data_IF_916543275112
#
_entry.id   IF_916543275112
#
_cell.length_a   1.000
_cell.length_b   1.000
_cell.length_c   1.000
_cell.angle_alpha   90.00
_cell.angle_beta   90.00
_cell.angle_gamma   90.00
#
_symmetry.space_group_name_H-M   'P 1'
#
loop_
_entity.id
_entity.type
_entity.pdbx_description
1 polymer ?
#
# COMPACT_ATOMS: atom_id res chain seq x y z
N UNK A 1 -6.14 61.36 57.26
CA UNK A 1 -5.83 59.52 57.41
C UNK A 1 -7.28 58.59 56.31
N UNK A 2 -7.75 59.25 56.13
CA UNK A 2 -8.74 58.75 54.69
C UNK A 2 -8.20 58.87 53.59
N UNK A 3 -7.78 59.88 53.62
CA UNK A 3 -7.30 61.05 52.19
C UNK A 3 -6.32 59.67 51.67
N UNK A 4 -5.38 59.53 52.75
CA UNK A 4 -4.05 58.65 52.74
C UNK A 4 -4.62 57.14 52.69
N UNK A 5 -5.50 56.59 52.46
CA UNK A 5 -5.92 55.92 52.52
C UNK A 5 -6.72 55.48 51.15
N UNK A 6 -7.28 56.67 50.65
CA UNK A 6 -7.92 56.62 48.95
C UNK A 6 -7.06 56.68 48.12
N UNK A 7 -5.78 57.35 48.45
CA UNK A 7 -4.48 57.03 47.70
C UNK A 7 -4.15 55.99 47.37
N UNK A 8 -3.31 55.19 48.12
CA UNK A 8 -3.33 53.79 48.40
C UNK A 8 -3.79 53.01 47.45
N UNK A 9 -5.48 53.11 47.85
CA UNK A 9 -6.58 52.40 47.27
C UNK A 9 -6.12 52.45 45.38
N UNK A 10 -6.08 54.13 45.49
CA UNK A 10 -6.10 53.91 43.87
C UNK A 10 -4.85 53.74 43.18
N UNK A 11 -3.85 53.81 43.99
CA UNK A 11 -2.47 53.34 43.52
C UNK A 11 -2.20 52.04 43.33
N UNK A 12 -3.04 50.95 44.09
CA UNK A 12 -2.62 49.45 44.30
C UNK A 12 -4.20 48.87 43.01
N UNK A 13 -4.94 49.88 42.95
CA UNK A 13 -6.05 49.56 41.35
C UNK A 13 -5.13 49.61 40.01
N UNK A 14 -4.51 51.02 39.89
CA UNK A 14 -3.52 51.44 38.89
C UNK A 14 -2.21 50.47 39.06
N UNK A 15 -1.84 49.80 39.64
CA UNK A 15 -1.00 48.43 39.83
C UNK A 15 -1.69 47.45 38.65
N UNK A 16 -2.66 46.80 39.37
CA UNK A 16 -3.95 46.10 39.14
C UNK A 16 -4.45 46.06 37.54
N UNK A 17 -4.12 47.18 37.22
CA UNK A 17 -4.82 47.59 35.85
C UNK A 17 -3.28 47.28 35.29
N UNK A 18 -2.45 48.07 35.43
CA UNK A 18 -0.86 47.46 34.63
C UNK A 18 -0.50 46.12 34.37
N UNK A 19 -0.89 45.56 35.19
CA UNK A 19 -0.27 43.98 35.62
C UNK A 19 -1.64 43.20 34.15
N UNK A 20 -2.83 43.56 34.66
CA UNK A 20 -3.69 42.87 33.64
C UNK A 20 -3.53 43.44 32.37
N UNK A 21 -3.31 44.84 31.93
CA UNK A 21 -2.79 45.07 30.59
C UNK A 21 -1.73 44.55 30.48
N UNK A 22 -0.39 44.46 31.35
CA UNK A 22 0.80 43.65 30.31
C UNK A 22 0.07 42.21 30.33
N UNK A 23 -0.55 41.28 30.52
CA UNK A 23 -1.05 40.05 30.68
C UNK A 23 -2.06 39.88 29.30
N UNK A 24 -2.67 41.00 29.23
CA UNK A 24 -3.92 40.92 27.71
C UNK A 24 -2.48 41.28 26.58
N UNK A 25 -1.50 41.87 26.36
CA UNK A 25 -0.86 42.26 25.44
C UNK A 25 0.07 40.54 25.07
N UNK A 26 0.37 40.45 26.40
CA UNK A 26 1.04 38.53 26.15
C UNK A 26 0.09 38.28 25.21
N UNK A 27 -1.21 37.72 26.10
CA UNK A 27 -2.05 36.88 25.44
C UNK A 27 -2.65 37.02 23.62
N UNK A 28 -2.52 38.87 23.28
CA UNK A 28 -2.47 38.76 22.74
C UNK A 28 -1.71 38.85 21.44
N UNK A 29 -0.61 38.70 22.21
CA UNK A 29 0.55 38.10 21.08
C UNK A 29 0.57 37.09 20.59
N UNK A 30 0.64 36.26 21.98
CA UNK A 30 0.33 34.42 21.45
C UNK A 30 -0.84 34.03 20.71
N UNK A 31 -2.04 35.04 20.74
CA UNK A 31 -3.06 34.38 20.20
C UNK A 31 -2.50 35.40 17.99
N UNK A 32 -1.85 36.02 18.23
CA UNK A 32 -1.20 36.75 17.07
C UNK A 32 -0.08 35.66 16.66
N UNK A 33 0.75 35.31 17.21
CA UNK A 33 1.45 34.11 16.98
C UNK A 33 1.18 32.60 16.53
N UNK A 34 0.06 32.32 17.23
CA UNK A 34 -0.67 30.99 16.94
C UNK A 34 -1.83 31.02 15.79
N UNK A 35 -1.95 32.18 15.29
CA UNK A 35 -2.92 32.56 14.19
C UNK A 35 -1.84 32.39 13.03
N UNK A 36 -0.89 33.22 13.24
CA UNK A 36 0.36 32.76 11.74
C UNK A 36 0.71 31.54 11.89
N UNK A 37 1.00 30.50 12.57
CA UNK A 37 1.50 29.33 13.01
C UNK A 37 0.16 28.23 11.71
N UNK A 38 -1.50 28.74 12.35
CA UNK A 38 -2.28 27.85 11.85
C UNK A 38 -2.24 28.04 10.28
N UNK A 39 -2.56 29.64 10.07
CA UNK A 39 -2.28 29.87 8.60
C UNK A 39 -1.23 28.80 7.99
N UNK A 40 0.15 29.30 8.36
CA UNK A 40 1.57 28.38 7.75
C UNK A 40 1.41 27.09 7.67
N UNK A 41 0.45 26.13 8.55
CA UNK A 41 0.43 24.85 8.62
C UNK A 41 -1.19 24.56 7.58
N UNK A 42 -1.97 25.28 7.34
CA UNK A 42 -2.78 25.22 6.03
C UNK A 42 -2.94 25.72 5.13
N UNK A 43 -1.90 26.18 4.57
CA UNK A 43 -0.74 26.51 3.27
C UNK A 43 -0.11 25.50 3.14
N UNK A 44 0.42 24.78 4.16
CA UNK A 44 1.16 24.03 3.78
C UNK A 44 0.96 22.44 3.73
N UNK A 45 -0.62 22.29 4.38
CA UNK A 45 -1.51 21.39 4.10
C UNK A 45 -1.97 21.04 2.78
N UNK A 46 -2.42 22.16 1.86
CA UNK A 46 -3.06 22.58 0.72
C UNK A 46 -1.57 22.03 -0.33
N UNK A 47 -0.73 22.51 -0.05
CA UNK A 47 0.68 22.24 -1.06
C UNK A 47 0.93 20.43 -1.08
N UNK A 48 0.69 19.88 0.27
CA UNK A 48 1.22 18.54 0.42
C UNK A 48 0.19 17.60 -0.64
N UNK A 49 -1.56 18.30 -0.14
CA UNK A 49 -2.71 17.75 -1.26
C UNK A 49 -2.29 17.58 -2.61
N UNK A 50 -1.48 19.06 -3.19
CA UNK A 50 -1.19 19.38 -4.45
C UNK A 50 -0.36 18.24 -5.01
N UNK A 51 0.47 18.08 -4.10
CA UNK A 51 1.91 17.19 -4.48
C UNK A 51 1.36 16.25 -4.79
N UNK A 52 0.37 15.71 -3.90
CA UNK A 52 0.35 13.60 -3.76
C UNK A 52 -0.95 13.82 -4.82
N UNK A 53 -1.75 14.70 -5.13
CA UNK A 53 -2.82 14.76 -6.39
C UNK A 53 -2.01 14.49 -7.96
N UNK A 54 -0.81 15.01 -7.86
CA UNK A 54 -0.15 15.09 -9.07
C UNK A 54 0.26 13.70 -9.19
N UNK A 55 0.98 13.60 -8.05
CA UNK A 55 2.05 12.22 -7.71
C UNK A 55 0.98 10.80 -8.22
N UNK A 56 -0.23 10.63 -7.52
CA UNK A 56 -1.88 9.82 -8.30
C UNK A 56 -1.90 10.32 -9.86
N UNK A 57 -2.04 11.48 -10.48
CA UNK A 57 -2.14 11.34 -11.35
C UNK A 57 -0.98 11.23 -12.19
N UNK A 58 -0.13 11.39 -11.80
CA UNK A 58 1.56 10.23 -12.71
C UNK A 58 1.61 8.94 -12.52
N UNK A 59 0.69 8.14 -11.73
CA UNK A 59 0.99 6.80 -11.85
C UNK A 59 -0.41 6.61 -12.31
N UNK A 60 -1.22 6.50 -13.73
CA UNK A 60 -2.54 6.62 -14.09
C UNK A 60 -1.93 5.74 -15.27
N UNK A 61 -0.78 6.06 -16.00
CA UNK A 61 -0.16 5.46 -16.86
C UNK A 61 0.03 4.14 -16.90
N UNK A 62 1.13 3.95 -15.28
CA UNK A 62 1.81 2.63 -14.94
C UNK A 62 0.69 1.66 -14.41
N UNK A 63 -0.42 2.40 -14.15
CA UNK A 63 -1.76 1.46 -13.61
C UNK A 63 -2.63 0.81 -14.46
N UNK A 64 -2.23 1.61 -16.10
CA UNK A 64 -3.07 1.08 -17.43
C UNK A 64 -2.08 -0.29 -17.81
N UNK A 65 -0.83 0.14 -17.64
CA UNK A 65 0.03 -1.18 -18.25
C UNK A 65 0.06 -1.65 -17.13
N UNK A 66 0.20 -1.44 -15.87
CA UNK A 66 -0.11 -2.60 -15.28
C UNK A 66 -1.70 -3.86 -15.19
N UNK A 67 -2.74 -2.71 -15.10
CA UNK A 67 -4.05 -3.66 -15.15
C UNK A 67 -4.23 -4.46 -16.27
N UNK A 68 -3.17 -4.00 -17.49
CA UNK A 68 -3.62 -5.29 -19.07
C UNK A 68 -3.03 -6.56 -18.42
N UNK A 69 -1.64 -6.52 -17.52
CA UNK A 69 -0.85 -7.65 -17.35
C UNK A 69 -1.88 -8.74 -16.50
N UNK A 70 -2.31 -7.83 -15.23
CA UNK A 70 -3.24 -8.09 -14.37
C UNK A 70 -3.72 -8.54 -14.75
N UNK A 71 -5.36 -7.53 -15.49
CA UNK A 71 -6.52 -8.62 -16.12
C UNK A 71 -6.20 -9.81 -16.66
N UNK A 72 -4.84 -9.86 -17.56
CA UNK A 72 -5.02 -10.71 -18.51
C UNK A 72 -4.70 -11.62 -17.94
N UNK A 73 -3.65 -12.31 -16.44
CA UNK A 73 -3.25 -13.01 -15.42
C UNK A 73 -4.86 -13.65 -14.59
N UNK A 74 -5.70 -12.63 -14.01
CA UNK A 74 -6.63 -13.20 -13.75
C UNK A 74 -7.34 -13.58 -14.47
N UNK A 75 -7.42 -13.41 -15.04
CA UNK A 75 -8.42 -14.50 -16.18
C UNK A 75 -8.17 -15.68 -16.69
N UNK A 76 -6.89 -15.89 -17.06
CA UNK A 76 -6.19 -17.12 -17.20
C UNK A 76 -6.20 -18.18 -15.50
N UNK A 77 -5.80 -17.12 -14.69
CA UNK A 77 -6.21 -18.14 -13.35
C UNK A 77 -7.21 -18.33 -13.03
N UNK A 78 -8.08 -17.76 -13.04
CA UNK A 78 -9.36 -17.25 -12.44
C UNK A 78 -10.69 -17.10 -13.23
N UNK A 79 -10.70 -17.39 -14.44
CA UNK A 79 -11.55 -16.92 -15.53
C UNK A 79 -12.09 -15.57 -15.40
N UNK A 80 -11.74 -14.64 -14.23
CA UNK A 80 -12.26 -13.22 -14.17
C UNK A 80 -10.97 -12.03 -14.53
N UNK A 81 -11.61 -11.24 -15.09
CA UNK A 81 -10.62 -9.72 -15.04
C UNK A 81 -10.84 -9.35 -14.07
N UNK A 82 -9.61 -8.79 -13.18
CA UNK A 82 -9.86 -7.77 -12.19
C UNK A 82 -9.06 -6.27 -12.76
N UNK A 83 -9.23 -5.34 -11.88
CA UNK A 83 -8.58 -4.12 -11.97
C UNK A 83 -8.04 -3.59 -10.22
N UNK A 84 -6.44 -2.94 -10.70
CA UNK A 84 -6.13 -2.65 -9.41
C UNK A 84 -6.50 -0.80 -9.84
N UNK A 85 -7.18 -0.50 -9.13
CA UNK A 85 -7.80 1.22 -8.85
C UNK A 85 -6.87 2.19 -7.97
N UNK A 86 -6.08 3.16 -8.26
CA UNK A 86 -5.88 3.94 -7.43
C UNK A 86 -6.44 5.38 -7.32
N UNK A 87 -6.90 6.13 -6.12
CA UNK A 87 -7.39 7.48 -6.18
C UNK A 87 -7.35 8.31 -5.17
N UNK A 88 -7.05 9.87 -4.87
CA UNK A 88 -6.87 10.29 -4.30
C UNK A 88 -8.05 11.13 -3.66
N UNK A 89 -8.61 11.04 -2.38
CA UNK A 89 -9.66 11.66 -2.06
C UNK A 89 -8.34 13.13 -1.37
N UNK A 90 -8.81 14.27 -1.82
CA UNK A 90 -8.37 15.46 -1.97
C UNK A 90 -9.13 15.97 -0.29
N UNK A 91 -10.25 16.12 -0.06
CA UNK A 91 -11.04 16.50 0.88
C UNK A 91 -10.53 16.06 2.51
N UNK A 92 -10.48 13.97 2.20
CA UNK A 92 -10.19 13.46 3.60
C UNK A 92 -8.59 13.69 3.36
N UNK A 93 -7.81 13.74 2.73
CA UNK A 93 -6.15 13.50 2.62
C UNK A 93 -6.12 11.93 2.40
N UNK A 94 -6.75 11.16 1.89
CA UNK A 94 -6.79 9.70 1.50
C UNK A 94 -6.29 9.24 0.21
N UNK A 95 -5.89 8.43 -0.08
CA UNK A 95 -5.29 7.16 -0.71
C UNK A 95 -6.27 6.42 -0.42
N UNK A 96 -7.61 6.05 -1.86
CA UNK A 96 -8.33 4.62 -2.06
C UNK A 96 -7.82 3.88 -2.78
N UNK A 97 -7.88 2.71 -2.87
CA UNK A 97 -7.29 1.81 -3.29
C UNK A 97 -8.28 0.52 -3.47
N UNK A 98 -8.68 -0.19 -4.49
CA UNK A 98 -9.40 -1.55 -4.71
C UNK A 98 -8.68 -2.41 -5.55
N UNK A 99 -9.62 -3.41 -5.61
CA UNK A 99 -9.44 -4.54 -5.96
C UNK A 99 -10.47 -4.81 -7.32
N UNK A 100 -11.04 -4.54 -7.80
CA UNK A 100 -12.47 -5.17 -8.63
C UNK A 100 -12.60 -5.76 -9.72
N UNK A 101 -13.31 -6.54 -9.65
CA UNK A 101 -13.73 -7.71 -10.63
C UNK A 101 -14.81 -6.78 -11.71
N UNK A 102 -13.72 -6.53 -12.63
CA UNK A 102 -14.80 -6.49 -14.25
C UNK A 102 -15.74 -7.42 -14.70
N UNK A 103 -15.64 -8.81 -14.36
CA UNK A 103 -16.77 -9.90 -14.79
C UNK A 103 -17.98 -9.95 -14.13
N UNK A 104 -19.01 -9.94 -15.00
CA UNK A 104 -20.73 -10.03 -14.38
C UNK A 104 -20.93 -11.30 -13.69
N UNK A 105 -21.12 -11.47 -12.56
CA UNK A 105 -21.35 -12.64 -11.62
C UNK A 105 -20.52 -13.20 -10.79
N UNK A 106 -19.34 -12.57 -10.49
CA UNK A 106 -18.47 -13.35 -9.61
C UNK A 106 -18.26 -13.80 -8.20
N UNK A 107 -17.84 -15.31 -8.20
CA UNK A 107 -18.40 -16.06 -7.02
C UNK A 107 -16.93 -15.99 -6.07
N UNK A 108 -17.03 -14.15 -5.05
CA UNK A 108 -15.95 -13.87 -4.44
C UNK A 108 -15.05 -14.55 -3.16
N UNK A 109 -14.60 -16.06 -3.57
CA UNK A 109 -13.90 -16.51 -2.73
C UNK A 109 -12.10 -16.64 -3.03
N UNK A 110 -11.56 -15.41 -3.89
CA UNK A 110 -10.60 -15.78 -4.48
C UNK A 110 -9.59 -14.90 -3.66
N UNK A 111 -9.18 -14.43 -2.75
CA UNK A 111 -8.74 -13.54 -1.95
C UNK A 111 -6.78 -13.56 -2.03
N UNK A 112 -6.52 -15.12 -1.82
CA UNK A 112 -5.05 -15.50 -2.06
C UNK A 112 -4.51 -15.68 -3.36
N UNK A 113 -5.30 -15.73 -4.37
CA UNK A 113 -4.99 -15.79 -5.43
C UNK A 113 -4.88 -14.78 -6.49
N UNK A 114 -5.89 -13.33 -5.74
CA UNK A 114 -5.32 -12.31 -6.57
C UNK A 114 -3.93 -11.62 -6.00
N UNK A 115 -3.39 -12.04 -4.94
CA UNK A 115 -2.10 -11.25 -4.83
C UNK A 115 -1.02 -12.34 -5.43
N UNK A 116 -0.91 -13.55 -5.90
CA UNK A 116 -0.39 -14.27 -6.98
C UNK A 116 -0.24 -13.65 -8.58
N UNK A 117 -1.09 -12.92 -8.76
CA UNK A 117 -1.39 -12.80 -10.12
C UNK A 117 -1.28 -11.59 -10.25
N UNK A 118 -1.37 -10.59 -9.01
CA UNK A 118 -0.92 -9.24 -8.68
C UNK A 118 0.56 -8.95 -8.79
N UNK A 119 1.35 -10.01 -7.98
CA UNK A 119 2.75 -9.88 -7.92
C UNK A 119 3.77 -10.49 -8.82
N UNK A 120 2.54 -11.32 -9.87
CA UNK A 120 3.16 -11.88 -11.43
C UNK A 120 3.15 -10.55 -12.34
N UNK A 121 1.79 -10.08 -12.53
CA UNK A 121 1.77 -8.44 -13.09
C UNK A 121 2.32 -7.82 -12.68
N UNK A 122 2.82 -7.61 -11.48
CA UNK A 122 4.04 -6.79 -11.34
C UNK A 122 5.50 -7.00 -12.15
N UNK A 123 5.87 -8.49 -12.26
CA UNK A 123 7.05 -8.68 -12.54
C UNK A 123 6.93 -8.29 -14.24
N UNK A 124 5.71 -8.40 -14.93
CA UNK A 124 5.74 -8.17 -16.20
C UNK A 124 5.55 -6.70 -16.30
N UNK A 125 4.88 -5.69 -15.39
CA UNK A 125 4.69 -4.73 -15.59
C UNK A 125 6.35 -3.83 -15.59
N UNK A 126 6.89 -4.46 -14.44
CA UNK A 126 8.53 -4.26 -14.40
C UNK A 126 9.53 -4.20 -15.77
N UNK A 127 9.26 -5.71 -16.15
CA UNK A 127 10.00 -5.94 -17.58
C UNK A 127 9.53 -5.11 -18.60
N UNK A 128 8.12 -4.74 -19.16
CA UNK A 128 7.87 -3.46 -19.48
C UNK A 128 8.16 -2.85 -19.75
N UNK A 129 8.23 -1.94 -19.00
CA UNK A 129 8.89 -0.41 -18.35
C UNK A 129 10.38 -0.20 -18.16
N UNK A 130 10.85 -1.68 -18.33
CA UNK A 130 12.61 -1.98 -17.90
C UNK A 130 13.14 -1.16 -17.24
N UNK A 131 12.09 -1.26 -16.01
CA UNK A 131 12.75 -0.88 -14.54
C UNK A 131 14.02 -1.86 -13.79
N UNK A 132 14.81 -1.42 -13.46
CA UNK A 132 15.86 -2.40 -12.60
C UNK A 132 15.14 -2.05 -11.31
N UNK A 133 14.59 -3.62 -11.36
CA UNK A 133 14.62 -3.96 -9.76
C UNK A 133 14.53 -5.58 -10.12
N UNK A 134 14.65 -6.10 -9.03
CA UNK A 134 14.61 -7.96 -8.61
C UNK A 134 13.28 -8.16 -9.14
N UNK A 135 12.92 -9.25 -10.45
CA UNK A 135 12.38 -9.88 -10.61
C UNK A 135 11.72 -11.03 -10.23
N UNK A 136 11.64 -11.45 -8.99
CA UNK A 136 11.26 -12.47 -8.05
C UNK A 136 10.19 -12.24 -6.83
N UNK A 137 9.19 -13.10 -6.60
CA UNK A 137 8.33 -13.02 -5.45
C UNK A 137 7.99 -14.42 -5.07
N UNK A 138 8.32 -14.66 -3.04
CA UNK A 138 8.36 -15.73 -2.89
C UNK A 138 7.17 -15.74 -2.04
N UNK A 139 6.25 -16.87 -1.81
CA UNK A 139 5.21 -17.25 -0.88
C UNK A 139 5.40 -18.52 -0.20
N UNK A 140 4.90 -18.16 0.96
CA UNK A 140 4.79 -19.30 2.37
C UNK A 140 3.69 -19.55 1.47
N UNK A 141 3.43 -20.92 1.37
CA UNK A 141 1.89 -21.75 1.34
C UNK A 141 1.57 -20.96 0.26
N UNK A 142 0.68 -21.94 -0.78
CA UNK A 142 -0.28 -21.44 -1.62
C UNK A 142 -1.55 -22.62 -1.43
N UNK A 143 -1.82 -23.42 -0.32
CA UNK A 143 -2.41 -24.70 -0.02
C UNK A 143 -3.91 -24.75 0.16
N UNK A 144 -4.25 -23.00 0.23
CA UNK A 144 -5.85 -23.04 0.37
C UNK A 144 -6.24 -22.50 -1.17
N UNK A 145 -5.63 -22.72 -2.16
CA UNK A 145 -6.01 -22.17 -3.52
C UNK A 145 -5.79 -23.71 -4.55
N UNK A 146 -7.02 -23.60 -5.31
CA UNK A 146 -7.44 -24.60 -5.93
C UNK A 146 -6.39 -24.94 -7.10
N UNK A 147 -5.96 -27.00 -7.40
CA UNK A 147 -4.86 -27.23 -7.89
C UNK A 147 -4.93 -26.92 -9.08
N UNK A 148 -5.95 -26.67 -10.13
CA UNK A 148 -5.97 -26.20 -10.95
C UNK A 148 -5.41 -24.53 -11.04
N UNK A 149 -5.82 -23.55 -10.16
CA UNK A 149 -5.36 -22.57 -10.15
C UNK A 149 -4.53 -22.67 -10.19
N UNK A 150 -3.45 -23.63 -9.26
CA UNK A 150 -2.18 -23.42 -9.18
C UNK A 150 -1.31 -23.62 -10.30
N UNK A 151 -2.13 -24.83 -11.31
CA UNK A 151 -1.25 -25.12 -12.53
C UNK A 151 -1.43 -24.07 -13.41
N UNK A 152 -2.08 -22.97 -13.52
CA UNK A 152 -2.19 -21.71 -14.36
C UNK A 152 -1.45 -21.19 -13.68
N UNK A 153 -1.43 -20.84 -12.63
CA UNK A 153 -0.12 -19.55 -12.13
C UNK A 153 1.19 -20.26 -12.31
N UNK A 154 2.02 -21.84 -12.32
CA UNK A 154 2.75 -22.35 -13.05
C UNK A 154 2.83 -22.06 -14.36
N UNK A 155 1.85 -22.12 -14.76
CA UNK A 155 2.19 -22.22 -16.32
C UNK A 155 2.97 -20.28 -16.48
N UNK A 156 2.19 -19.32 -16.30
CA UNK A 156 2.18 -18.12 -16.25
C UNK A 156 3.23 -17.71 -15.82
N UNK A 157 3.80 -17.98 -14.50
CA UNK A 157 5.39 -17.75 -14.05
C UNK A 157 6.29 -18.27 -14.65
N UNK A 158 6.45 -19.63 -15.66
CA UNK A 158 7.35 -20.36 -16.31
C UNK A 158 7.68 -19.08 -17.43
N UNK A 159 6.35 -18.43 -18.29
CA UNK A 159 6.44 -17.28 -19.04
C UNK A 159 6.88 -15.95 -18.49
N UNK A 160 7.03 -15.69 -17.43
CA UNK A 160 7.61 -14.14 -16.80
C UNK A 160 9.11 -14.10 -17.23
N UNK A 161 9.89 -12.83 -17.27
CA UNK A 161 11.59 -12.65 -17.33
C UNK A 161 11.12 -12.24 -15.64
N UNK A 162 11.65 -13.62 -15.01
CA UNK A 162 11.46 -13.24 -13.31
C UNK A 162 11.57 -14.66 -12.71
N UNK A 163 11.09 -14.85 -11.66
CA UNK A 163 11.22 -16.40 -10.69
C UNK A 163 10.25 -16.41 -9.75
N UNK A 164 8.87 -17.37 -9.67
CA UNK A 164 7.67 -17.65 -8.48
C UNK A 164 8.41 -18.65 -7.50
N UNK A 165 9.00 -18.29 -6.59
CA UNK A 165 9.29 -19.19 -5.28
C UNK A 165 8.75 -19.23 -4.18
N UNK A 166 8.09 -20.27 -4.37
CA UNK A 166 6.88 -20.95 -3.49
C UNK A 166 7.00 -22.15 -2.95
N UNK A 167 6.52 -22.27 -1.27
CA UNK A 167 6.13 -23.86 -0.94
C UNK A 167 5.13 -24.04 -1.03
N UNK A 168 4.90 -25.48 -1.15
CA UNK A 168 4.02 -26.17 -1.52
C UNK A 168 4.08 -27.87 -1.07
N UNK A 169 3.09 -28.69 -0.56
CA UNK A 169 2.58 -29.81 0.17
C UNK A 169 2.89 -30.81 -1.21
N UNK A 170 3.20 -31.78 -1.66
CA UNK A 170 3.43 -32.31 -2.53
C UNK A 170 2.05 -33.02 -3.08
N UNK A 171 1.27 -33.48 -1.77
CA UNK A 171 -0.08 -33.96 -2.13
C UNK A 171 -1.08 -33.60 -2.86
N UNK A 172 -0.59 -31.79 -3.01
CA UNK A 172 -1.62 -31.44 -3.97
C UNK A 172 -1.30 -31.72 -5.62
N UNK A 173 -0.88 -32.34 -5.68
CA UNK A 173 -0.18 -32.86 -6.89
C UNK A 173 -0.48 -34.23 -6.91
N UNK A 174 -0.88 -34.85 -8.05
CA UNK A 174 -1.43 -36.53 -7.60
C UNK A 174 -1.50 -36.46 -9.55
N UNK A 175 -1.35 -36.10 -10.25
CA UNK A 175 -1.79 -36.46 -11.90
C UNK A 175 -0.16 -36.51 -12.18
N UNK A 176 0.30 -37.62 -13.25
CA UNK A 176 1.02 -37.60 -13.97
C UNK A 176 1.68 -36.49 -14.65
N UNK A 177 1.25 -35.59 -14.90
CA UNK A 177 1.24 -34.27 -15.29
C UNK A 177 2.29 -33.35 -14.65
N UNK A 178 1.82 -33.30 -13.28
CA UNK A 178 2.27 -32.41 -12.30
C UNK A 178 3.70 -32.93 -11.73
N UNK A 179 3.80 -34.20 -11.93
CA UNK A 179 4.58 -35.28 -11.39
C UNK A 179 6.26 -34.90 -12.85
N UNK A 180 5.96 -34.83 -13.58
CA UNK A 180 6.52 -34.50 -14.86
C UNK A 180 7.20 -33.14 -14.87
N UNK A 181 6.01 -32.08 -14.47
CA UNK A 181 6.47 -30.85 -13.98
C UNK A 181 7.17 -30.48 -12.88
N UNK A 182 7.37 -31.00 -12.16
CA UNK A 182 7.94 -30.62 -10.80
C UNK A 182 9.28 -31.04 -11.20
N UNK A 183 9.37 -32.38 -11.64
CA UNK A 183 10.71 -33.32 -12.00
C UNK A 183 11.14 -32.26 -12.74
N UNK A 184 10.77 -31.94 -14.31
CA UNK A 184 11.64 -30.85 -14.93
C UNK A 184 11.97 -29.61 -14.64
N UNK A 185 11.43 -29.41 -13.64
CA UNK A 185 11.84 -27.87 -12.76
C UNK A 185 12.22 -27.82 -11.65
N UNK A 186 12.76 -29.34 -11.16
CA UNK A 186 13.09 -29.59 -9.46
C UNK A 186 14.58 -29.51 -9.75
N UNK A 187 15.74 -28.76 -8.79
CA UNK A 187 17.09 -28.73 -9.14
C UNK A 187 17.35 -29.18 -8.02
N UNK A 188 16.81 -29.27 -6.92
CA UNK A 188 17.54 -30.38 -5.55
C UNK A 188 15.75 -31.33 -5.28
N UNK A 189 16.10 -32.11 -5.17
CA UNK A 189 14.84 -33.22 -4.19
C UNK A 189 15.49 -33.20 -2.82
N UNK A 190 15.28 -33.38 -1.78
CA UNK A 190 15.88 -33.44 -0.22
C UNK A 190 14.85 -34.52 0.22
N UNK A 191 15.69 -35.69 0.92
CA UNK A 191 14.68 -36.78 1.47
C UNK A 191 15.21 -36.68 3.20
N UNK A 192 14.67 -37.61 4.02
CA UNK A 192 14.99 -38.16 5.36
C UNK A 192 16.50 -38.78 5.24
N UNK A 193 16.88 -39.18 3.76
CA UNK A 193 18.22 -40.20 3.51
C UNK A 193 18.96 -39.64 2.41
N UNK A 194 18.46 -38.92 2.16
CA UNK A 194 19.47 -37.03 1.09
C UNK A 194 19.02 -35.73 1.33
N UNK A 195 19.97 -36.07 2.40
CA UNK A 195 19.44 -34.47 3.19
C UNK A 195 20.29 -33.31 2.63
N UNK A 196 20.34 -32.10 2.12
CA UNK A 196 21.04 -31.41 1.68
C UNK A 196 22.53 -31.03 2.10
N UNK A 197 22.87 -31.05 3.84
CA UNK A 197 24.42 -31.19 4.66
C UNK A 197 24.69 -32.84 4.66
N UNK A 198 24.18 -33.95 3.90
CA UNK A 198 24.61 -35.22 4.29
C UNK A 198 24.68 -35.62 5.86
N UNK A 199 23.94 -34.49 7.05
CA UNK A 199 24.17 -35.15 8.26
C UNK A 199 23.43 -35.84 8.80
#
# INVERSE_FOLDING_TARGET
PETLKSINQLFNKLTELRENLASIESNLTRINDTNALIKSLEDSREQLLLEIELAVQGLEKNIEVFNEFFGDLTKEIYGERYIFDLSFDIDKGRCNFDISCVTPNSNGGKKKGEITAFDLAYIKFVDKVKLKRATFVIHDSIEDVDVNQIRDIFFEANNINGQYIVSILSDKFSEDTDLKMMMNNSILELSSTNKFFKV
#
